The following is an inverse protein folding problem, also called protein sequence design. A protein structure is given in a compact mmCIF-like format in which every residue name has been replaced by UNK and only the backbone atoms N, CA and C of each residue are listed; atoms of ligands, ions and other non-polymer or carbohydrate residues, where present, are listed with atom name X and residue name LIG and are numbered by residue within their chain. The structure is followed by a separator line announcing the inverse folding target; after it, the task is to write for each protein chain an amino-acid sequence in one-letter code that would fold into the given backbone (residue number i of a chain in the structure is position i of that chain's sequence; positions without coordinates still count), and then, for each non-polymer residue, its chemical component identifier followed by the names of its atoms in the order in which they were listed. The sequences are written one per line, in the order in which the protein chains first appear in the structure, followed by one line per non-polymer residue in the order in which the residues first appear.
data_IF_095812460906
#
_entry.id   IF_095812460906
#
_cell.length_a   1.000
_cell.length_b   1.000
_cell.length_c   1.000
_cell.angle_alpha   90.00
_cell.angle_beta   90.00
_cell.angle_gamma   90.00
#
_symmetry.space_group_name_H-M   'P 1'
#
loop_
_entity.id
_entity.type
_entity.pdbx_description
1 polymer ?
#
# COMPACT_ATOMS: atom_id res chain seq x y z
N UNK A 1 6.25 12.16 -5.21
CA UNK A 1 5.64 11.61 -3.19
C UNK A 1 5.26 11.02 -3.34
N UNK A 2 4.11 9.82 -4.22
CA UNK A 2 3.67 8.61 -3.70
C UNK A 2 4.39 7.29 -3.72
N UNK A 3 5.49 7.47 -4.42
CA UNK A 3 6.84 6.35 -4.37
C UNK A 3 7.54 6.53 -3.06
N UNK A 4 7.61 7.19 -2.31
CA UNK A 4 8.39 7.34 -1.15
C UNK A 4 7.35 7.08 -0.37
N UNK A 5 5.61 7.56 -0.29
CA UNK A 5 5.29 6.66 0.50
C UNK A 5 4.86 5.13 0.54
N UNK A 6 4.83 4.55 -0.98
CA UNK A 6 4.99 3.44 -1.24
C UNK A 6 6.34 2.34 -0.65
N UNK A 7 7.00 3.42 -1.15
CA UNK A 7 8.49 2.63 -0.30
C UNK A 7 7.97 2.06 1.51
N UNK A 8 7.85 3.31 2.33
CA UNK A 8 7.76 3.08 3.45
C UNK A 8 6.52 2.44 3.68
N UNK A 9 5.30 1.96 3.17
CA UNK A 9 4.54 1.16 3.11
C UNK A 9 4.77 -0.21 2.78
N UNK A 10 5.71 -1.26 1.85
CA UNK A 10 7.15 -1.76 2.16
C UNK A 10 7.88 -2.26 2.87
N UNK A 11 8.28 -1.33 3.26
CA UNK A 11 9.47 -1.44 4.44
C UNK A 11 8.31 -1.76 5.84
N UNK A 12 6.88 -1.16 5.80
CA UNK A 12 6.38 -1.62 7.67
C UNK A 12 5.85 -2.48 7.23
N UNK A 13 4.92 -2.83 6.24
CA UNK A 13 5.06 -4.39 5.50
C UNK A 13 5.70 -5.71 5.92
N UNK A 14 7.02 -5.22 5.65
CA UNK A 14 8.18 -6.17 6.03
C UNK A 14 8.35 -6.01 7.31
N UNK A 15 8.76 -5.01 8.02
CA UNK A 15 8.89 -5.00 9.48
C UNK A 15 7.61 -6.13 10.06
N UNK A 16 6.31 -6.20 9.58
CA UNK A 16 4.92 -6.18 10.37
C UNK A 16 5.35 -8.17 10.07
N UNK A 17 5.63 -8.27 9.29
CA UNK A 17 5.96 -9.94 8.95
C UNK A 17 6.88 -10.68 10.00
N UNK A 18 7.86 -9.68 9.78
CA UNK A 18 9.37 -9.92 11.01
C UNK A 18 8.71 -10.08 12.12
N UNK A 19 8.17 -8.98 12.74
CA UNK A 19 7.63 -8.71 13.80
C UNK A 19 6.94 -10.46 14.39
N UNK A 20 6.04 -10.77 13.40
CA UNK A 20 5.07 -11.84 13.59
C UNK A 20 6.15 -13.28 13.60
N UNK A 21 6.64 -13.16 12.84
CA UNK A 21 7.42 -14.92 13.33
C UNK A 21 8.57 -14.49 14.66
N UNK A 22 9.06 -13.39 15.29
CA UNK A 22 9.40 -13.30 16.67
C UNK A 22 9.00 -13.53 17.66
N UNK A 23 7.24 -13.23 17.48
CA UNK A 23 6.67 -13.22 18.86
C UNK A 23 6.45 -12.30 18.99
N UNK A 24 6.75 -10.85 18.63
CA UNK A 24 6.50 -9.22 18.98
C UNK A 24 5.29 -8.78 18.71
N UNK A 25 4.80 -7.87 19.06
CA UNK A 25 3.30 -6.98 18.46
C UNK A 25 3.56 -6.30 17.42
N UNK A 26 3.07 -6.68 15.92
CA UNK A 26 3.06 -6.49 14.90
C UNK A 26 2.42 -5.37 14.34
N UNK A 27 1.36 -5.11 15.47
CA UNK A 27 0.06 -4.21 15.10
C UNK A 27 0.32 -3.18 14.49
N UNK A 28 1.52 -2.28 15.13
CA UNK A 28 1.58 -0.93 14.66
C UNK A 28 2.63 -0.57 13.61
N UNK A 29 3.24 -1.67 13.44
CA UNK A 29 3.98 -2.25 12.20
C UNK A 29 2.55 -2.33 10.74
N UNK A 30 1.94 -3.25 11.04
CA UNK A 30 0.82 -3.82 10.23
C UNK A 30 0.19 -2.32 9.67
N UNK A 31 -0.65 -1.50 10.86
CA UNK A 31 -1.21 -0.34 10.86
C UNK A 31 -0.43 0.91 10.01
N UNK A 32 0.95 0.93 10.07
CA UNK A 32 1.63 2.02 9.13
C UNK A 32 1.50 1.42 7.81
N UNK A 33 2.03 -0.17 7.69
CA UNK A 33 2.21 -0.45 6.26
C UNK A 33 0.58 -0.10 5.39
N UNK A 34 -0.55 -0.34 5.85
CA UNK A 34 -1.68 0.03 5.76
C UNK A 34 -1.89 1.41 5.56
N UNK A 35 -1.92 1.64 6.27
CA UNK A 35 -1.95 3.67 6.69
C UNK A 35 -1.46 4.20 5.34
N UNK A 36 0.19 4.03 4.97
CA UNK A 36 0.78 4.89 4.21
C UNK A 36 0.68 4.01 2.72
N UNK A 37 -0.03 2.42 2.73
CA UNK A 37 -0.80 2.12 1.15
C UNK A 37 -1.41 3.19 0.55
N UNK A 38 -2.54 3.36 2.05
CA UNK A 38 -3.42 4.93 1.60
C UNK A 38 -3.02 6.04 0.95
N UNK A 39 -2.36 6.68 1.54
CA UNK A 39 -1.27 7.62 1.42
C UNK A 39 -0.90 7.38 0.23
N UNK A 40 -0.40 6.31 -0.17
CA UNK A 40 0.25 6.25 -1.39
C UNK A 40 -1.20 6.38 -2.89
N UNK A 41 -1.91 5.68 -2.27
CA UNK A 41 -2.98 6.26 -3.41
C UNK A 41 -3.74 7.44 -3.40
N UNK A 42 -4.01 7.93 -2.41
CA UNK A 42 -4.11 10.01 -2.20
C UNK A 42 -3.47 10.78 -2.84
N UNK A 43 -1.92 10.08 -2.55
CA UNK A 43 -0.82 11.28 -3.54
C UNK A 43 -1.18 11.01 -4.87
N UNK A 44 -1.05 9.20 -5.77
CA UNK A 44 -1.59 9.08 -6.65
C UNK A 44 -2.67 9.82 -7.79
N UNK A 45 -4.13 9.68 -6.74
CA UNK A 45 -5.17 10.47 -7.13
C UNK A 45 -5.10 12.16 -7.15
N UNK A 46 -4.06 12.46 -6.36
CA UNK A 46 -3.27 14.20 -6.25
C UNK A 46 -2.79 14.26 -7.59
N UNK A 47 -2.06 13.53 -8.17
CA UNK A 47 -1.00 13.76 -9.20
C UNK A 47 -2.28 13.67 -10.52
N UNK A 48 -3.05 12.70 -10.82
CA UNK A 48 -4.10 12.55 -11.38
C UNK A 48 -5.13 13.48 -11.65
N UNK A 49 -5.19 14.48 -10.66
CA UNK A 49 -6.18 15.19 -10.81
C UNK A 49 -5.35 16.59 -11.13
N UNK A 50 -4.11 16.47 -10.51
CA UNK A 50 -3.26 17.91 -11.31
C UNK A 50 -2.48 17.82 -12.61
N UNK A 51 -2.82 16.56 -13.29
CA UNK A 51 -3.07 16.31 -15.05
C UNK A 51 -3.70 16.91 -15.44
N UNK A 52 -4.98 16.44 -14.72
CA UNK A 52 -6.77 17.64 -15.17
C UNK A 52 -6.56 18.60 -15.35
N UNK A 53 -5.57 19.61 -13.88
CA UNK A 53 -5.92 20.84 -13.87
C UNK A 53 -5.02 21.41 -14.58
N UNK A 54 -3.95 21.04 -15.56
CA UNK A 54 -3.37 21.50 -16.30
C UNK A 54 -3.45 21.23 -17.54
N UNK A 55 -4.85 20.40 -18.03
CA UNK A 55 -4.67 19.93 -19.21
C UNK A 55 -4.18 18.98 -19.81
N UNK A 56 -2.89 18.26 -19.15
CA UNK A 56 -2.23 17.63 -19.80
C UNK A 56 -2.82 16.30 -19.99
N UNK A 57 -3.86 15.97 -20.83
CA UNK A 57 -4.45 15.08 -21.49
C UNK A 57 -3.31 13.65 -21.94
N UNK A 58 -2.20 14.07 -22.44
CA UNK A 58 -1.23 13.32 -23.40
C UNK A 58 -0.84 12.18 -21.64
N UNK A 59 -0.45 13.17 -20.62
CA UNK A 59 0.01 12.35 -19.60
C UNK A 59 -1.30 11.38 -18.98
N UNK A 60 -1.91 11.84 -18.92
CA UNK A 60 -3.53 11.23 -18.24
C UNK A 60 -3.53 9.80 -18.97
N UNK A 61 -3.59 10.14 -20.52
CA UNK A 61 -4.05 8.74 -21.26
C UNK A 61 -3.05 7.94 -21.51
N UNK A 62 -1.08 8.61 -21.21
CA UNK A 62 -0.81 7.77 -21.45
C UNK A 62 -0.13 6.27 -20.09
N UNK A 63 -0.58 7.66 -18.58
CA UNK A 63 0.03 6.55 -17.62
C UNK A 63 -0.90 6.16 -16.49
N UNK A 64 -2.13 6.90 -16.20
CA UNK A 64 -3.25 6.66 -15.78
C UNK A 64 -3.83 5.15 -15.81
N UNK A 65 -4.18 4.72 -17.08
CA UNK A 65 -4.15 3.39 -17.39
C UNK A 65 -3.98 2.32 -17.04
N UNK A 66 -2.26 2.71 -16.86
CA UNK A 66 -1.01 1.59 -16.81
C UNK A 66 -1.07 1.24 -15.37
N UNK A 67 -0.78 2.72 -14.64
CA UNK A 67 -0.78 2.63 -12.90
C UNK A 67 -2.05 2.51 -12.07
N UNK A 68 -3.25 2.44 -12.70
CA UNK A 68 -4.87 2.24 -12.37
C UNK A 68 -4.38 0.79 -11.88
N UNK A 69 -4.03 0.07 -12.59
CA UNK A 69 -3.88 -1.57 -12.91
C UNK A 69 -2.86 -2.07 -12.05
N UNK A 70 -1.56 -1.10 -12.05
CA UNK A 70 -0.98 -1.67 -11.03
C UNK A 70 -0.78 -1.12 -9.80
N UNK A 71 -1.60 -0.58 -8.81
CA UNK A 71 -1.95 0.00 -7.95
C UNK A 71 -3.34 -0.79 -7.40
N UNK A 72 -3.92 -1.18 -8.04
CA UNK A 72 -5.20 -2.39 -7.86
C UNK A 72 -4.11 -3.21 -7.37
N UNK A 73 -3.18 -4.24 -8.06
CA UNK A 73 -2.42 -5.24 -7.59
C UNK A 73 -1.68 -5.14 -6.41
N UNK A 74 -1.27 -4.06 -6.41
CA UNK A 74 -0.04 -3.43 -5.20
C UNK A 74 -0.96 -3.61 -3.89
N UNK A 75 -1.77 -2.97 -4.18
CA UNK A 75 -2.77 -2.59 -2.98
C UNK A 75 -3.35 -4.07 -2.36
N UNK A 76 -3.74 -4.57 -3.37
CA UNK A 76 -4.38 -6.31 -3.04
C UNK A 76 -3.33 -6.82 -2.29
N UNK A 77 -2.43 -7.05 -3.16
CA UNK A 77 -1.11 -7.67 -2.49
C UNK A 77 -0.59 -7.14 -0.40
N UNK A 78 -0.72 -5.82 -0.93
CA UNK A 78 -0.17 -5.05 0.46
C UNK A 78 -1.54 -4.97 1.23
N UNK A 79 -2.46 -5.38 1.14
CA UNK A 79 -3.95 -5.73 2.65
C UNK A 79 -3.36 -7.61 2.72
N UNK A 80 -3.44 -8.05 1.80
CA UNK A 80 -2.99 -9.17 1.82
C UNK A 80 -2.13 -9.74 2.95
N UNK A 81 -0.76 -9.35 3.07
CA UNK A 81 0.66 -9.28 3.46
C UNK A 81 0.28 -8.96 4.81
N UNK A 82 -0.43 -7.44 4.87
CA UNK A 82 -0.63 -6.97 5.96
C UNK A 82 -1.43 -7.56 7.36
N UNK A 83 -2.47 -8.20 6.84
CA UNK A 83 -3.45 -9.43 7.91
C UNK A 83 -3.06 -10.44 7.81
N UNK A 84 -2.07 -10.65 6.94
CA UNK A 84 -1.64 -12.03 7.13
C UNK A 84 -1.06 -13.15 8.54
N UNK A 85 -0.86 -11.70 9.51
CA UNK A 85 -0.06 -12.02 10.81
C UNK A 85 -1.82 -12.29 11.84
N UNK A 86 -2.61 -11.32 11.42
CA UNK A 86 -3.92 -11.59 11.94
C UNK A 86 -4.33 -12.69 11.99
N UNK A 87 -4.64 -13.43 10.69
CA UNK A 87 -5.29 -14.40 10.01
C UNK A 87 -4.58 -16.50 10.61
N UNK A 88 -2.85 -16.08 11.00
CA UNK A 88 -2.30 -16.89 11.27
C UNK A 88 -2.67 -16.89 12.85
N UNK A 89 -2.92 -16.14 13.11
CA UNK A 89 -2.92 -15.86 14.72
C UNK A 89 -4.45 -16.66 15.00
N UNK A 90 -5.61 -16.31 14.27
CA UNK A 90 -6.68 -16.45 14.06
C UNK A 90 -7.04 -18.39 14.02
N UNK A 91 -5.97 -18.41 13.09
CA UNK A 91 -6.21 -19.85 13.13
C UNK A 91 -5.43 -20.95 13.95
N UNK A 92 -3.83 -20.65 14.42
CA UNK A 92 -3.55 -21.07 15.60
C UNK A 92 -4.21 -21.44 16.56
N UNK A 93 -5.38 -20.62 17.00
CA UNK A 93 -6.48 -20.40 18.21
C UNK A 93 -7.67 -21.31 18.08
N UNK A 94 -7.94 -21.80 16.74
CA UNK A 94 -8.43 -23.18 16.60
C UNK A 94 -7.94 -24.44 17.13
#
# INVERSE_FOLDING_TARGET
MWLILGLIAIVATFINLYMYTTGKDYKLAMTTGLSFTALTLCAEHSLVSNWVKVEDWTALLDVAPSMEKALWFLTIVSILLNITPILLELKNKK
#
